data_IF_784453160835
#
_entry.id   IF_784453160835
#
_cell.length_a   1.000
_cell.length_b   1.000
_cell.length_c   1.000
_cell.angle_alpha   90.00
_cell.angle_beta   90.00
_cell.angle_gamma   90.00
#
_symmetry.space_group_name_H-M   'P 1'
#
loop_
_entity.id
_entity.type
_entity.pdbx_description
1 polymer ?
#
# COMPACT_ATOMS: atom_id res chain seq x y z
N UNK A 1 6.89 -2.09 -5.03
CA UNK A 1 5.42 -2.48 -4.94
C UNK A 1 5.04 -2.25 -6.24
N UNK A 2 4.11 -3.29 -5.98
CA UNK A 2 3.22 -4.28 -7.44
C UNK A 2 1.47 -3.77 -7.36
N UNK A 3 1.18 -3.65 -8.50
CA UNK A 3 -0.04 -3.67 -9.05
C UNK A 3 -0.72 -4.11 -10.26
N UNK A 4 -1.12 -5.44 -9.74
CA UNK A 4 -1.91 -6.13 -10.96
C UNK A 4 -3.58 -5.98 -10.56
N UNK A 5 -4.50 -6.28 -12.21
CA UNK A 5 -5.56 -6.27 -12.08
C UNK A 5 -6.47 -7.36 -12.88
N UNK A 6 -7.38 -7.89 -12.30
CA UNK A 6 -8.18 -8.72 -13.12
C UNK A 6 -9.25 -7.88 -13.39
N UNK A 7 -10.59 -8.75 -14.07
CA UNK A 7 -11.99 -8.02 -14.34
C UNK A 7 -12.92 -7.32 -12.96
N UNK A 8 -12.08 -8.08 -11.64
CA UNK A 8 -13.19 -8.10 -10.44
C UNK A 8 -12.24 -7.46 -9.08
N UNK A 9 -11.04 -7.25 -9.44
CA UNK A 9 -10.35 -7.27 -7.89
C UNK A 9 -8.92 -6.01 -8.04
N UNK A 10 -8.26 -5.41 -7.53
CA UNK A 10 -6.59 -5.26 -7.69
C UNK A 10 -6.05 -6.00 -6.57
N UNK A 11 -5.05 -6.31 -6.85
CA UNK A 11 -3.75 -6.88 -5.79
C UNK A 11 -2.72 -6.05 -6.10
N UNK A 12 -2.16 -5.93 -5.11
CA UNK A 12 -1.23 -4.33 -4.30
C UNK A 12 0.13 -5.64 -2.91
N UNK A 13 0.67 -5.53 -3.84
CA UNK A 13 2.15 -6.18 -3.00
C UNK A 13 3.38 -4.66 -2.70
N UNK A 14 3.60 -5.31 -1.33
CA UNK A 14 4.34 -3.99 -1.14
C UNK A 14 5.60 -4.40 -0.21
N UNK A 15 6.61 -4.69 -0.14
CA UNK A 15 7.54 -4.75 0.75
C UNK A 15 7.91 -3.69 1.52
N UNK A 16 8.07 -4.33 3.00
CA UNK A 16 7.99 -3.61 4.30
C UNK A 16 8.75 -4.61 5.12
N UNK A 17 9.78 -4.82 4.97
CA UNK A 17 11.05 -5.63 5.86
C UNK A 17 11.31 -5.09 7.01
N UNK A 18 10.96 -5.43 8.35
CA UNK A 18 11.17 -5.12 9.62
C UNK A 18 10.55 -3.95 9.88
N UNK A 19 9.11 -3.93 9.56
CA UNK A 19 8.03 -3.03 10.22
C UNK A 19 7.08 -3.71 10.86
N UNK A 20 6.34 -3.47 11.87
CA UNK A 20 5.58 -4.22 12.29
C UNK A 20 4.29 -3.89 12.29
N UNK A 21 3.07 -4.69 11.87
CA UNK A 21 2.09 -5.07 11.06
C UNK A 21 0.93 -3.63 11.68
N UNK A 22 1.37 -3.23 13.39
CA UNK A 22 0.14 -1.96 13.59
C UNK A 22 1.08 -1.17 13.33
N UNK A 23 2.03 -0.83 12.77
CA UNK A 23 2.86 0.73 12.29
C UNK A 23 2.67 0.91 11.16
N UNK A 24 1.62 -0.18 10.11
CA UNK A 24 1.34 0.18 8.48
C UNK A 24 -0.13 0.92 8.70
N UNK A 25 0.03 1.28 7.58
CA UNK A 25 -1.04 2.46 7.53
C UNK A 25 -1.75 2.09 6.21
N UNK A 26 -2.92 2.08 5.68
CA UNK A 26 -4.05 2.07 4.61
C UNK A 26 -4.60 3.03 4.47
N UNK A 27 -4.60 3.89 3.37
CA UNK A 27 -5.23 5.16 3.38
C UNK A 27 -6.39 4.66 1.32
N UNK A 28 -7.54 4.67 1.10
CA UNK A 28 -8.14 4.92 0.02
C UNK A 28 -8.65 6.15 -0.14
N UNK A 29 -8.37 7.49 -0.90
CA UNK A 29 -9.10 8.53 -1.19
C UNK A 29 -9.17 8.75 -2.78
N UNK A 30 -10.82 8.36 -2.97
CA UNK A 30 -11.47 8.45 -4.29
C UNK A 30 -10.28 7.14 -5.22
N UNK A 31 -9.59 7.49 -6.02
CA UNK A 31 -8.88 6.62 -6.63
C UNK A 31 -7.59 6.32 -6.30
N UNK A 32 -7.21 7.14 -5.35
CA UNK A 32 -5.33 7.38 -4.45
C UNK A 32 -5.20 5.81 -3.63
N UNK A 33 -4.72 5.04 -3.72
CA UNK A 33 -4.35 4.22 -2.59
C UNK A 33 -3.05 4.49 -1.87
N UNK A 34 -2.69 4.99 -0.70
CA UNK A 34 -1.82 5.17 -0.30
C UNK A 34 -1.33 4.46 1.12
N UNK A 35 0.06 3.42 0.50
CA UNK A 35 0.56 2.43 1.98
C UNK A 35 1.44 3.36 2.84
N UNK A 36 1.26 3.72 4.15
CA UNK A 36 2.45 4.20 4.73
C UNK A 36 2.93 3.66 6.01
N UNK A 37 3.99 3.64 6.14
CA UNK A 37 4.74 2.88 7.40
C UNK A 37 6.24 3.35 8.30
N UNK A 38 6.13 3.35 9.27
CA UNK A 38 7.61 4.23 9.82
C UNK A 38 8.37 2.50 10.38
N UNK A 39 9.32 2.57 9.43
CA UNK A 39 10.66 1.76 9.68
C UNK A 39 11.42 2.56 10.90
N UNK A 40 11.51 2.24 12.26
CA UNK A 40 12.22 2.48 13.48
C UNK A 40 13.50 2.20 13.36
N UNK A 41 14.48 3.15 13.42
CA UNK A 41 15.72 3.20 13.47
C UNK A 41 16.18 2.16 15.27
N UNK A 42 16.85 1.16 15.07
CA UNK A 42 16.73 0.56 16.42
C UNK A 42 18.45 1.29 16.96
N UNK A 43 18.08 2.76 17.06
CA UNK A 43 18.61 3.78 17.89
C UNK A 43 20.24 3.19 17.55
N UNK A 44 20.64 4.20 16.88
CA UNK A 44 22.31 4.41 16.68
C UNK A 44 22.73 5.37 17.78
N UNK A 45 21.48 5.54 18.65
CA UNK A 45 21.86 6.40 19.63
C UNK A 45 21.96 5.42 20.94
N UNK A 46 21.55 3.96 20.87
CA UNK A 46 21.83 3.13 22.07
C UNK A 46 22.87 2.22 22.23
N UNK A 47 23.62 1.93 20.99
CA UNK A 47 24.98 1.61 21.16
C UNK A 47 25.92 2.63 21.04
N UNK A 48 26.18 3.49 21.43
CA UNK A 48 27.18 4.38 21.43
C UNK A 48 28.69 3.67 21.33
N UNK A 49 28.36 2.08 21.79
CA UNK A 49 29.60 1.29 21.50
C UNK A 49 30.10 0.55 20.22
N UNK A 50 29.36 0.34 19.74
CA UNK A 50 29.39 -0.05 18.18
C UNK A 50 29.44 1.15 16.76
N UNK A 51 30.33 0.58 16.19
CA UNK A 51 31.18 1.82 14.85
C UNK A 51 30.61 0.77 13.56
N UNK A 52 29.48 1.52 13.02
CA UNK A 52 28.99 0.96 12.16
C UNK A 52 29.98 1.10 10.68
N UNK A 53 30.60 -0.01 9.98
CA UNK A 53 31.34 0.19 8.94
C UNK A 53 30.86 0.46 7.67
N UNK A 54 29.26 0.13 7.50
CA UNK A 54 28.47 0.41 6.47
C UNK A 54 27.01 0.21 6.78
N UNK A 55 26.04 0.90 6.36
CA UNK A 55 24.90 0.27 6.50
C UNK A 55 24.24 1.02 5.35
N UNK A 56 23.52 0.12 4.26
CA UNK A 56 22.33 0.85 3.48
C UNK A 56 20.91 0.49 3.51
N UNK A 57 20.61 0.35 4.92
CA UNK A 57 19.40 0.31 5.53
C UNK A 57 19.15 1.42 5.95
N UNK A 58 17.86 2.02 5.23
CA UNK A 58 16.97 3.11 5.24
C UNK A 58 15.97 2.94 6.51
N UNK A 59 16.17 4.09 7.53
CA UNK A 59 14.64 4.03 8.58
C UNK A 59 14.41 5.41 8.35
N UNK A 60 13.49 5.64 9.35
CA UNK A 60 12.54 6.87 8.99
C UNK A 60 10.62 6.41 7.93
N UNK A 61 10.30 7.48 7.84
CA UNK A 61 8.78 6.92 7.16
C UNK A 61 8.92 6.99 5.93
N UNK A 62 8.23 5.88 5.06
CA UNK A 62 7.74 5.68 3.93
C UNK A 62 6.08 5.55 3.67
N UNK A 63 6.19 6.13 2.58
CA UNK A 63 4.68 6.42 2.24
C UNK A 63 5.17 6.00 0.63
N UNK A 64 4.09 5.55 0.06
CA UNK A 64 3.78 4.88 -1.58
C UNK A 64 2.57 5.58 -1.51
N UNK A 65 2.03 6.06 -3.18
CA UNK A 65 0.91 6.50 -3.09
C UNK A 65 0.66 5.79 -4.56
N UNK A 66 -0.21 5.29 -4.78
CA UNK A 66 -0.41 5.20 -6.49
C UNK A 66 -1.98 5.00 -6.73
N UNK A 67 -2.81 6.10 -7.96
CA UNK A 67 -3.70 6.17 -8.54
C UNK A 67 -4.25 5.01 -9.62
N UNK A 68 -5.30 4.58 -8.64
CA UNK A 68 -6.04 3.20 -9.57
C UNK A 68 -6.97 3.84 -10.34
N UNK A 69 -6.98 2.96 -11.39
CA UNK A 69 -8.00 3.09 -12.84
C UNK A 69 -9.27 3.20 -12.65
N UNK A 70 -9.87 2.63 -11.32
CA UNK A 70 -11.40 2.77 -10.76
C UNK A 70 -11.68 2.57 -9.06
N UNK A 71 -12.32 3.27 -8.75
CA UNK A 71 -12.94 3.06 -7.40
C UNK A 71 -13.00 1.68 -6.67
N UNK A 72 -12.62 1.46 -5.66
CA UNK A 72 -12.77 -0.08 -4.70
C UNK A 72 -13.44 0.01 -3.63
N UNK A 73 -14.11 -1.32 -3.68
CA UNK A 73 -14.50 -1.15 -2.20
C UNK A 73 -13.32 -1.54 -0.76
N UNK A 74 -13.89 -0.74 -0.11
CA UNK A 74 -13.04 0.14 1.20
C UNK A 74 -13.65 -0.93 2.33
N UNK A 75 -14.60 -1.42 2.11
CA UNK A 75 -15.51 -1.67 3.32
C UNK A 75 -15.11 -2.98 4.59
N UNK A 76 -14.19 -3.88 3.29
CA UNK A 76 -13.87 -5.14 3.61
C UNK A 76 -12.86 -6.09 2.34
N UNK A 77 -11.36 -5.11 2.72
CA UNK A 77 -10.04 -5.15 2.04
C UNK A 77 -10.12 -6.85 2.39
N UNK A 78 -9.35 -7.95 1.66
CA UNK A 78 -8.51 -8.80 2.21
C UNK A 78 -7.15 -8.69 2.33
N UNK A 79 -6.66 -9.26 3.36
CA UNK A 79 -5.27 -8.70 3.72
C UNK A 79 -4.41 -9.03 4.72
N UNK A 80 -2.85 -9.31 3.86
CA UNK A 80 -2.13 -10.35 4.37
C UNK A 80 -0.62 -9.33 5.22
N UNK A 81 0.21 -10.11 5.38
CA UNK A 81 1.79 -9.28 5.75
C UNK A 81 2.16 -10.30 6.51
N UNK A 82 2.92 -10.71 5.47
CA UNK A 82 3.84 -12.45 6.08
C UNK A 82 5.44 -12.38 5.15
N UNK A 83 6.42 -12.65 6.04
CA UNK A 83 7.52 -12.33 5.67
C UNK A 83 8.18 -11.07 5.17
N UNK A 84 7.57 -10.45 5.98
CA UNK A 84 8.18 -8.21 5.54
C UNK A 84 7.28 -8.06 4.16
N UNK A 85 6.20 -8.80 3.68
CA UNK A 85 4.85 -7.92 2.43
C UNK A 85 4.11 -8.18 2.94
N UNK A 86 3.49 -6.84 2.97
CA UNK A 86 1.69 -6.48 2.71
C UNK A 86 1.36 -7.27 1.26
N UNK A 87 0.20 -7.53 1.48
CA UNK A 87 -0.60 -8.44 0.56
C UNK A 87 -1.81 -7.74 0.61
N UNK A 88 -2.76 -7.09 -0.39
CA UNK A 88 -4.31 -6.06 -0.16
C UNK A 88 -4.76 -6.80 -1.95
N UNK A 89 -5.95 -6.71 -1.29
CA UNK A 89 -6.98 -7.05 -2.62
C UNK A 89 -8.36 -5.94 -1.98
N UNK A 90 -8.39 -5.63 -3.32
CA UNK A 90 -9.57 -4.77 -3.31
C UNK A 90 -10.68 -4.79 -4.14
N UNK A 91 -11.69 -5.39 -4.43
CA UNK A 91 -13.00 -5.37 -5.41
C UNK A 91 -13.25 -4.02 -5.74
N UNK A 92 -12.76 -3.97 -6.89
CA UNK A 92 -13.39 -2.60 -7.86
C UNK A 92 -14.70 -2.48 -7.91
N UNK A 93 -15.13 -1.46 -7.77
CA UNK A 93 -16.16 -1.20 -7.70
C UNK A 93 -16.96 -0.78 -9.20
N UNK A 94 -18.12 -1.82 -9.55
CA UNK A 94 -19.18 -1.35 -10.61
C UNK A 94 -19.24 -0.08 -10.61
N UNK A 95 -18.61 0.88 -11.36
CA UNK A 95 -19.32 2.34 -12.02
C UNK A 95 -20.41 2.39 -12.39
N UNK A 96 -21.72 2.51 -11.73
CA UNK A 96 -23.21 2.15 -12.17
C UNK A 96 -23.65 3.13 -13.59
N UNK A 97 -22.54 4.05 -13.47
CA UNK A 97 -22.56 5.48 -14.49
C UNK A 97 -22.02 5.09 -15.64
N UNK A 98 -22.33 3.97 -16.69
CA UNK A 98 -22.22 3.49 -17.77
C UNK A 98 -23.56 3.43 -18.60
N UNK A 99 -24.61 4.47 -18.48
CA UNK A 99 -25.76 4.09 -19.64
C UNK A 99 -25.94 5.64 -19.81
N UNK A 100 -24.97 6.00 -21.00
CA UNK A 100 -25.22 7.18 -21.69
C UNK A 100 -25.58 6.78 -22.99
N UNK A 101 -27.11 7.05 -23.03
CA UNK A 101 -28.18 6.68 -24.28
C UNK A 101 -27.61 8.20 -24.56
N UNK A 102 -26.74 8.10 -26.12
CA UNK A 102 -26.41 9.04 -27.23
C UNK A 102 -27.76 9.06 -28.24
N UNK A 103 -28.32 9.91 -28.17
CA UNK A 103 -29.33 10.50 -29.05
C UNK A 103 -28.88 10.80 -30.51
N UNK A 104 -28.49 10.52 -31.64
CA UNK A 104 -28.61 10.93 -33.20
C UNK A 104 -29.30 12.04 -33.03
N UNK A 105 -29.32 13.25 -33.55
CA UNK A 105 -30.41 14.22 -34.22
C UNK A 105 -29.80 14.71 -35.14
#
# INVERSE_FOLDING_TARGET
MDVTEDDKSFSISAELPGIKKEDIKIHVDGHLLTISAERKEKKVEEDKEKHYHYSERRYGKIQRSIELPTTVDVDSPKTSFEDGVLHLEFIKKVDEKKRKVIKIT
#
